data_IF_380989385023
#
_entry.id   IF_380989385023
#
_cell.length_a   1.000
_cell.length_b   1.000
_cell.length_c   1.000
_cell.angle_alpha   90.00
_cell.angle_beta   90.00
_cell.angle_gamma   90.00
#
_symmetry.space_group_name_H-M   'P 1'
#
loop_
_entity.id
_entity.type
_entity.pdbx_description
1 polymer ?
#
# COMPACT_ATOMS: atom_id res chain seq x y z
N UNK A 1 41.32 7.83 -28.85
CA UNK A 1 40.54 8.70 -28.94
C UNK A 1 39.13 7.67 -28.49
N UNK A 2 39.23 6.62 -28.89
CA UNK A 2 38.22 5.61 -29.10
C UNK A 2 37.88 4.49 -27.63
N UNK A 3 38.93 4.47 -26.88
CA UNK A 3 38.33 3.81 -25.85
C UNK A 3 37.63 4.87 -24.42
N UNK A 4 37.64 6.10 -24.69
CA UNK A 4 37.52 7.14 -23.53
C UNK A 4 35.38 6.40 -23.41
N UNK A 5 35.25 6.58 -25.38
CA UNK A 5 33.84 6.57 -25.03
C UNK A 5 33.02 5.11 -25.35
N UNK A 6 33.53 4.16 -24.53
CA UNK A 6 33.28 3.11 -24.42
C UNK A 6 32.73 2.93 -22.61
N UNK A 7 33.79 3.60 -21.71
CA UNK A 7 33.70 3.71 -20.69
C UNK A 7 32.53 4.44 -20.10
N UNK A 8 32.45 5.52 -20.69
CA UNK A 8 30.87 6.84 -19.92
C UNK A 8 29.74 5.85 -20.68
N UNK A 9 29.61 5.21 -21.75
CA UNK A 9 28.52 4.79 -22.54
C UNK A 9 28.53 3.43 -21.43
N UNK A 10 29.35 2.67 -20.71
CA UNK A 10 28.77 1.24 -19.93
C UNK A 10 28.45 2.32 -18.60
N UNK A 11 29.51 2.85 -17.78
CA UNK A 11 28.93 3.92 -16.84
C UNK A 11 26.97 4.41 -16.29
N UNK A 12 26.77 4.91 -17.91
CA UNK A 12 25.05 5.31 -18.23
C UNK A 12 23.95 4.41 -17.91
N UNK A 13 25.08 3.04 -18.76
CA UNK A 13 24.24 1.53 -18.68
C UNK A 13 23.94 1.18 -17.95
N UNK A 14 25.16 0.78 -17.01
CA UNK A 14 25.35 0.50 -15.39
C UNK A 14 24.54 1.32 -14.38
N UNK A 15 24.42 2.80 -14.46
CA UNK A 15 23.47 3.51 -13.43
C UNK A 15 22.28 3.75 -13.59
N UNK A 16 21.71 3.46 -14.83
CA UNK A 16 20.56 2.92 -15.48
C UNK A 16 19.76 1.71 -15.25
N UNK A 17 20.33 0.63 -15.52
CA UNK A 17 20.09 -0.45 -14.92
C UNK A 17 19.55 -0.38 -12.98
N UNK A 18 20.62 0.20 -12.83
CA UNK A 18 20.78 -0.23 -11.32
C UNK A 18 19.64 0.98 -10.80
N UNK A 19 19.18 2.28 -11.67
CA UNK A 19 17.80 3.10 -11.05
C UNK A 19 17.12 2.44 -11.39
N UNK A 20 16.36 1.15 -12.33
CA UNK A 20 15.28 1.09 -13.05
C UNK A 20 15.39 -0.54 -11.67
N UNK A 21 16.30 -1.14 -11.48
CA UNK A 21 16.14 -2.41 -10.35
C UNK A 21 15.52 -2.14 -8.86
N UNK A 22 16.13 -0.60 -8.57
CA UNK A 22 16.05 -0.12 -7.22
C UNK A 22 14.29 0.31 -7.28
N UNK A 23 13.67 0.80 -8.75
CA UNK A 23 12.91 1.40 -8.77
C UNK A 23 11.66 0.00 -8.38
N UNK A 24 11.71 -0.81 -9.28
CA UNK A 24 11.43 -2.02 -9.04
C UNK A 24 11.02 -2.44 -8.56
N UNK A 25 12.01 -2.59 -6.90
CA UNK A 25 12.35 -2.93 -6.06
C UNK A 25 11.74 -1.99 -4.75
N UNK A 26 12.07 -0.86 -5.24
CA UNK A 26 10.78 0.06 -4.21
C UNK A 26 9.17 0.19 -4.61
N UNK A 27 8.82 -0.46 -5.75
CA UNK A 27 7.54 0.09 -6.06
C UNK A 27 7.02 -1.94 -5.27
N UNK A 28 7.82 -2.54 -5.31
CA UNK A 28 7.32 -3.90 -4.95
C UNK A 28 7.20 -3.88 -3.42
N UNK A 29 7.78 -3.50 -2.81
CA UNK A 29 7.51 -3.28 -1.51
C UNK A 29 6.71 -2.47 -0.83
N UNK A 30 6.42 -1.30 -1.71
CA UNK A 30 5.52 -0.56 -1.09
C UNK A 30 3.90 -1.51 -1.52
N UNK A 31 3.94 -1.84 -3.02
CA UNK A 31 2.53 -3.05 -2.54
C UNK A 31 2.68 -4.16 -2.04
N UNK A 32 3.80 -4.58 -1.17
CA UNK A 32 3.79 -6.25 -0.16
C UNK A 32 3.60 -5.18 1.00
N UNK A 33 4.06 -3.73 1.43
CA UNK A 33 3.45 -3.64 2.44
C UNK A 33 2.26 -3.05 2.69
N UNK A 34 1.18 -2.30 1.33
CA UNK A 34 0.31 -1.83 1.65
C UNK A 34 -1.03 -3.29 1.91
N UNK A 35 -0.78 -4.66 1.47
CA UNK A 35 -1.11 -5.52 1.11
C UNK A 35 -0.96 -6.58 3.02
N UNK A 36 -0.19 -6.05 3.28
CA UNK A 36 0.24 -6.76 5.17
C UNK A 36 -0.34 -5.94 5.93
N UNK A 37 -0.26 -4.40 5.82
CA UNK A 37 -1.26 -3.95 6.52
C UNK A 37 -2.73 -3.64 6.29
N UNK A 38 -3.38 -3.93 5.09
CA UNK A 38 -4.50 -4.44 4.91
C UNK A 38 -5.01 -5.45 5.52
N UNK A 39 -4.19 -6.40 5.13
CA UNK A 39 -4.67 -8.14 6.18
C UNK A 39 -4.06 -7.59 7.29
N UNK A 40 -3.63 -6.77 8.11
CA UNK A 40 -3.58 -6.62 9.32
C UNK A 40 -4.63 -5.62 10.09
N UNK A 41 -5.22 -4.77 9.37
CA UNK A 41 -6.55 -4.20 8.90
C UNK A 41 -7.74 -5.37 9.34
N UNK A 42 -7.40 -6.33 8.86
CA UNK A 42 -8.74 -7.40 8.62
C UNK A 42 -8.63 -8.15 9.66
N UNK A 43 -7.92 -8.06 10.45
CA UNK A 43 -7.36 -8.92 11.44
C UNK A 43 -7.97 -7.76 12.71
N UNK A 44 -7.15 -6.26 12.57
CA UNK A 44 -7.92 -5.63 13.78
C UNK A 44 -9.55 -5.64 13.20
N UNK A 45 -10.47 -5.66 12.57
CA UNK A 45 -11.73 -5.66 12.53
C UNK A 45 -12.14 -6.47 13.28
N UNK A 46 -11.73 -8.26 12.93
CA UNK A 46 -12.15 -9.26 13.24
C UNK A 46 -11.75 -9.36 14.80
N UNK A 47 -10.76 -8.87 15.27
CA UNK A 47 -10.39 -9.17 17.10
C UNK A 47 -11.03 -7.83 18.19
N UNK A 48 -11.81 -7.01 17.41
CA UNK A 48 -12.28 -6.00 17.93
C UNK A 48 -11.24 -4.99 18.14
N UNK A 49 -10.03 -4.31 17.22
CA UNK A 49 -9.27 -3.76 17.35
C UNK A 49 -7.68 -3.60 17.87
N UNK A 50 -7.75 -5.11 17.86
CA UNK A 50 -6.16 -6.12 18.94
C UNK A 50 -5.34 -6.35 17.91
N UNK A 51 -3.94 -6.24 17.76
CA UNK A 51 -2.82 -6.55 17.02
C UNK A 51 -3.20 -8.42 16.86
N UNK A 52 -2.36 -9.07 16.08
CA UNK A 52 -2.26 -10.69 16.50
C UNK A 52 -1.13 -10.59 17.40
N UNK A 53 -1.37 -11.57 17.96
CA UNK A 53 -0.64 -11.95 19.32
C UNK A 53 1.05 -12.43 18.87
N UNK A 54 0.90 -13.16 17.68
CA UNK A 54 1.82 -14.11 16.77
C UNK A 54 1.82 -13.66 15.68
N UNK A 55 2.81 -13.82 14.88
CA UNK A 55 2.86 -14.26 13.15
C UNK A 55 2.22 -15.80 13.20
N UNK A 56 1.97 -16.78 14.08
CA UNK A 56 1.24 -17.15 13.68
C UNK A 56 -0.11 -17.38 13.60
N UNK A 57 -0.61 -16.46 14.49
CA UNK A 57 -1.75 -15.85 15.14
C UNK A 57 -2.65 -14.99 13.28
N UNK A 58 -1.93 -14.53 13.13
CA UNK A 58 -1.94 -13.72 12.00
C UNK A 58 -2.07 -14.33 10.61
N UNK A 59 -1.10 -15.77 10.87
CA UNK A 59 -1.21 -16.79 9.55
C UNK A 59 -2.24 -17.84 9.25
N UNK A 60 -2.91 -17.57 10.74
CA UNK A 60 -3.95 -18.65 10.53
C UNK A 60 -5.31 -18.10 10.54
N UNK A 61 -4.96 -16.63 10.13
CA UNK A 61 -6.51 -15.47 9.48
C UNK A 61 -7.25 -16.31 8.50
N UNK A 62 -8.63 -16.40 8.36
CA UNK A 62 -8.91 -16.73 7.38
C UNK A 62 -9.14 -15.67 6.12
N UNK A 63 -8.53 -14.43 6.34
CA UNK A 63 -8.27 -13.69 4.92
C UNK A 63 -6.82 -13.82 4.81
N UNK A 64 -5.72 -14.62 5.05
CA UNK A 64 -4.61 -15.11 4.64
C UNK A 64 -4.58 -16.32 3.98
N UNK A 65 -4.07 -16.48 2.53
CA UNK A 65 -4.21 -17.40 1.79
C UNK A 65 -2.62 -17.52 1.90
N UNK A 66 -2.28 -18.86 2.42
CA UNK A 66 -0.73 -19.36 2.52
C UNK A 66 -0.32 -19.61 0.91
N UNK A 67 0.84 -19.31 0.13
CA UNK A 67 1.37 -19.66 -0.91
C UNK A 67 2.26 -20.62 -1.12
N UNK A 68 2.31 -21.37 -2.07
CA UNK A 68 3.48 -22.45 -1.96
C UNK A 68 4.89 -21.68 -2.02
N UNK A 69 6.05 -22.02 -1.10
CA UNK A 69 6.76 -21.61 -0.91
C UNK A 69 8.11 -22.05 -1.47
N UNK A 70 8.78 -20.58 -2.28
CA UNK A 70 10.02 -20.86 -3.05
C UNK A 70 10.90 -20.59 -1.75
N UNK A 71 11.78 -21.78 -1.73
CA UNK A 71 13.25 -21.64 -1.28
C UNK A 71 12.74 -21.38 0.58
N UNK A 72 11.87 -22.08 0.89
CA UNK A 72 11.77 -22.21 2.51
C UNK A 72 10.66 -20.78 2.79
N UNK A 73 10.32 -19.97 1.98
CA UNK A 73 10.16 -18.71 2.81
C UNK A 73 8.36 -19.09 2.71
N UNK A 74 7.90 -18.11 3.47
CA UNK A 74 6.30 -18.27 3.30
C UNK A 74 5.80 -16.56 2.76
N UNK A 75 5.70 -17.61 1.48
CA UNK A 75 4.67 -16.34 0.65
C UNK A 75 3.63 -16.74 0.91
N UNK A 76 2.96 -15.32 0.75
CA UNK A 76 1.01 -15.18 1.07
C UNK A 76 0.34 -13.72 0.35
N UNK A 77 -0.98 -14.28 -0.15
CA UNK A 77 -1.88 -13.05 0.00
C UNK A 77 -2.83 -13.28 0.51
N UNK A 78 -3.31 -11.78 0.89
CA UNK A 78 -4.22 -11.38 1.58
C UNK A 78 -6.16 -11.31 0.77
N UNK A 79 -6.80 -12.25 1.02
CA UNK A 79 -8.10 -12.13 0.31
C UNK A 79 -9.07 -10.99 1.43
N UNK A 80 -9.99 -10.34 0.67
CA UNK A 80 -10.57 -9.07 1.65
C UNK A 80 -11.88 -9.72 1.91
N UNK A 81 -11.99 -10.26 3.19
CA UNK A 81 -13.11 -10.59 3.96
C UNK A 81 -14.55 -9.70 3.26
N UNK A 82 -15.57 -11.00 3.03
CA UNK A 82 -16.86 -10.39 2.51
C UNK A 82 -17.52 -9.07 2.85
N UNK A 83 -17.51 -9.24 4.96
CA UNK A 83 -18.21 -8.25 4.94
C UNK A 83 -17.12 -7.25 5.67
N UNK A 84 -15.91 -7.19 5.41
CA UNK A 84 -15.19 -5.96 6.26
C UNK A 84 -16.04 -4.70 5.43
N UNK A 85 -15.79 -3.75 6.45
CA UNK A 85 -16.05 -2.49 5.92
C UNK A 85 -14.87 -1.72 5.67
N UNK A 86 -13.46 -2.29 5.85
CA UNK A 86 -12.21 -1.59 5.41
C UNK A 86 -11.93 -1.98 3.75
N UNK A 87 -13.27 -2.55 3.13
CA UNK A 87 -13.20 -2.83 1.88
C UNK A 87 -12.42 -1.58 0.86
N UNK A 88 -11.33 -2.24 0.97
CA UNK A 88 -10.47 -1.47 -0.23
C UNK A 88 -9.72 -2.91 -1.17
N UNK A 89 -9.93 -2.84 -2.65
CA UNK A 89 -9.90 -3.78 -3.79
C UNK A 89 -8.25 -3.73 -3.14
N UNK A 90 -7.68 -5.47 -2.72
CA UNK A 90 -6.85 -5.83 -2.88
C UNK A 90 -6.33 -5.68 -3.91
N UNK A 91 -4.92 -4.93 -4.27
CA UNK A 91 -4.04 -5.40 -5.88
C UNK A 91 -3.65 -6.89 -5.50
N UNK A 92 -3.94 -7.51 -5.02
CA UNK A 92 -3.22 -9.18 -5.46
C UNK A 92 -1.92 -9.17 -5.11
N UNK A 93 -0.78 -8.23 -4.97
CA UNK A 93 -0.01 -8.22 -4.59
C UNK A 93 0.70 -9.09 -3.40
N UNK A 94 1.39 -10.39 -3.75
CA UNK A 94 1.74 -11.16 -3.18
C UNK A 94 3.04 -10.93 -2.31
N UNK A 95 3.19 -11.10 -1.39
CA UNK A 95 3.81 -11.00 0.09
C UNK A 95 4.69 -11.87 0.21
N UNK A 96 6.13 -12.05 -0.06
CA UNK A 96 7.04 -12.84 -0.60
C UNK A 96 7.50 -13.16 1.02
N UNK A 97 7.82 -12.77 2.22
CA UNK A 97 8.30 -13.23 3.52
C UNK A 97 7.93 -11.90 4.13
N UNK A 98 7.14 -12.68 5.25
CA UNK A 98 6.91 -11.86 6.42
C UNK A 98 8.00 -11.48 7.45
N UNK A 99 9.15 -12.39 7.07
CA UNK A 99 10.54 -11.72 7.87
C UNK A 99 11.13 -10.68 7.55
N UNK A 100 10.89 -9.65 6.28
CA UNK A 100 11.33 -8.49 5.57
C UNK A 100 10.46 -7.39 6.71
N UNK A 101 9.71 -7.87 7.47
CA UNK A 101 8.98 -6.88 8.31
C UNK A 101 9.06 -6.95 9.79
N UNK A 102 9.14 -5.81 10.56
CA UNK A 102 8.57 -5.65 11.91
C UNK A 102 7.61 -5.40 12.13
N UNK A 103 6.60 -5.78 12.39
CA UNK A 103 5.10 -5.75 13.13
C UNK A 103 5.40 -6.24 14.61
N UNK A 104 4.57 -5.23 15.59
CA UNK A 104 4.12 -4.73 16.47
C UNK A 104 3.40 -5.55 17.53
N UNK A 105 3.30 -7.01 17.33
CA UNK A 105 2.67 -7.93 17.77
C UNK A 105 2.17 -8.08 18.89
N UNK A 106 0.65 -8.15 19.46
CA UNK A 106 -0.09 -8.37 20.11
C UNK A 106 0.04 -6.63 21.04
N UNK A 107 0.19 -5.56 19.73
CA UNK A 107 -0.04 -4.39 20.75
C UNK A 107 -1.17 -3.74 20.98
N UNK A 108 -1.76 -2.92 20.87
CA UNK A 108 -2.99 -2.36 21.34
C UNK A 108 -3.09 -1.05 20.30
N UNK A 109 -2.92 -0.70 19.11
CA UNK A 109 -2.63 0.59 18.71
C UNK A 109 -3.51 1.41 18.89
N UNK A 110 -4.93 1.17 19.35
CA UNK A 110 -5.77 2.44 19.91
C UNK A 110 -5.27 3.30 21.50
N UNK A 111 -4.55 2.21 21.98
CA UNK A 111 -3.77 3.06 22.98
C UNK A 111 -2.65 3.76 22.86
N UNK A 112 -1.87 3.52 21.37
CA UNK A 112 -0.97 4.13 21.29
C UNK A 112 -1.40 5.79 21.11
N UNK A 113 -0.44 6.79 21.14
CA UNK A 113 -0.26 7.99 20.20
C UNK A 113 0.58 8.49 19.25
N UNK A 114 0.45 9.14 18.26
CA UNK A 114 1.55 9.53 17.09
C UNK A 114 1.63 10.95 18.00
N UNK A 115 3.78 10.80 17.86
CA UNK A 115 4.08 12.17 18.17
C UNK A 115 4.60 12.94 16.61
N UNK A 116 5.17 14.59 16.71
CA UNK A 116 5.21 15.06 15.55
C UNK A 116 5.90 14.76 14.40
N UNK A 117 6.52 13.57 14.92
CA UNK A 117 7.68 12.91 13.77
C UNK A 117 6.94 11.41 13.11
N UNK A 118 5.45 10.94 13.80
CA UNK A 118 4.71 10.39 12.89
C UNK A 118 5.35 8.97 13.76
N UNK A 119 6.27 8.99 14.95
CA UNK A 119 6.33 7.43 15.76
C UNK A 119 5.27 7.59 16.50
N UNK A 120 4.92 5.83 16.69
CA UNK A 120 4.21 5.53 17.72
C UNK A 120 4.28 5.79 19.17
N UNK A 121 3.79 5.76 20.10
CA UNK A 121 4.28 5.95 21.72
C UNK A 121 3.57 5.34 22.66
N UNK A 122 3.66 4.18 22.98
CA UNK A 122 3.01 3.89 24.50
C UNK A 122 2.50 4.70 25.35
N UNK A 123 1.53 4.57 25.88
CA UNK A 123 1.23 5.24 27.67
C UNK A 123 2.22 5.49 28.30
N UNK A 124 3.66 4.83 28.55
CA UNK A 124 4.44 3.94 29.21
C UNK A 124 5.67 5.52 28.66
N UNK A 125 5.50 5.98 27.40
CA UNK A 125 6.12 7.25 26.41
C UNK A 125 7.45 6.57 25.73
N UNK A 126 7.63 4.93 25.73
CA UNK A 126 8.34 4.24 25.08
C UNK A 126 7.54 4.33 23.33
N UNK A 127 8.64 4.29 22.13
CA UNK A 127 8.42 4.16 20.79
C UNK A 127 8.09 2.86 20.87
N UNK A 128 6.76 2.48 19.66
CA UNK A 128 6.62 0.99 19.32
C UNK A 128 6.93 1.48 17.51
N UNK A 129 7.13 0.14 17.11
CA UNK A 129 7.20 0.16 15.72
C UNK A 129 5.31 -0.79 15.51
N UNK A 130 5.09 -0.23 15.22
CA UNK A 130 3.08 -1.43 15.10
C UNK A 130 3.79 -1.87 13.23
N UNK A 131 4.65 -1.37 12.46
CA UNK A 131 4.34 -1.94 10.82
C UNK A 131 5.67 -1.38 10.48
N UNK A 132 7.26 -1.88 10.24
CA UNK A 132 8.12 -1.08 9.42
C UNK A 132 8.35 -2.31 8.38
N UNK A 133 9.15 -1.95 7.43
CA UNK A 133 10.27 -2.85 6.74
C UNK A 133 11.41 -3.03 7.03
N UNK A 134 12.21 -3.62 7.65
CA UNK A 134 13.51 -3.94 8.76
C UNK A 134 14.35 -3.42 7.95
N UNK A 135 14.33 -2.74 6.36
CA UNK A 135 15.50 -1.95 5.84
C UNK A 135 15.28 -0.54 5.91
N UNK A 136 14.07 -0.13 5.77
CA UNK A 136 13.84 1.38 5.56
C UNK A 136 12.72 2.11 7.02
N UNK A 137 13.03 3.21 7.39
CA UNK A 137 12.51 3.57 8.22
C UNK A 137 11.20 4.69 8.42
N UNK A 138 11.59 5.28 6.90
CA UNK A 138 10.51 6.42 7.19
C UNK A 138 8.71 5.75 6.86
N UNK A 139 8.91 4.78 6.18
CA UNK A 139 7.46 4.57 5.61
C UNK A 139 6.73 3.54 6.76
N UNK A 140 7.97 3.41 7.96
CA UNK A 140 6.96 3.01 9.37
C UNK A 140 5.76 3.51 9.70
N UNK A 141 6.02 5.15 9.89
CA UNK A 141 4.97 5.69 10.57
C UNK A 141 3.56 6.14 9.84
N UNK A 142 3.40 6.29 8.60
CA UNK A 142 2.59 6.32 7.59
C UNK A 142 1.53 4.98 7.70
N UNK A 143 2.22 3.81 7.76
CA UNK A 143 1.61 2.59 8.00
C UNK A 143 0.73 2.45 9.63
N UNK A 144 1.92 2.82 10.74
CA UNK A 144 1.96 2.65 11.84
C UNK A 144 0.43 3.96 12.11
N UNK A 145 0.63 4.95 11.81
CA UNK A 145 -0.57 5.84 12.04
C UNK A 145 -1.88 4.88 11.15
N UNK A 146 -1.80 4.58 9.86
CA UNK A 146 -2.97 4.03 9.73
C UNK A 146 -3.79 2.64 10.68
N UNK A 147 -2.62 2.25 10.97
CA UNK A 147 -3.18 1.09 11.92
C UNK A 147 -3.94 1.27 13.53
N UNK A 148 -3.06 2.67 13.66
CA UNK A 148 -3.70 3.66 15.15
C UNK A 148 -5.25 3.65 14.54
N UNK A 149 -5.32 4.61 13.63
CA UNK A 149 -6.70 5.21 13.14
C UNK A 149 -8.03 3.90 12.36
N UNK A 150 -7.68 3.36 12.20
CA UNK A 150 -7.88 1.80 12.16
C UNK A 150 -8.55 1.17 13.53
N UNK A 151 -7.90 1.19 14.36
CA UNK A 151 -8.19 0.11 15.74
C UNK A 151 -8.74 1.28 16.49
N UNK A 152 -8.76 2.79 16.59
CA UNK A 152 -9.65 3.48 17.19
C UNK A 152 -11.12 3.91 16.43
N UNK A 153 -11.38 3.68 14.99
CA UNK A 153 -12.57 3.77 14.48
C UNK A 153 -12.97 2.40 15.08
N UNK A 154 -12.45 1.47 15.03
CA UNK A 154 -12.81 0.14 15.24
C UNK A 154 -13.51 0.08 16.99
N UNK A 155 -12.73 0.36 17.24
CA UNK A 155 -13.14 0.76 18.80
C UNK A 155 -14.18 1.49 19.51
N UNK A 156 -14.39 2.62 18.63
CA UNK A 156 -15.60 3.65 18.78
C UNK A 156 -14.78 4.66 19.22
N UNK A 157 -13.40 4.83 19.79
CA UNK A 157 -12.57 5.48 20.05
C UNK A 157 -12.80 6.67 18.78
N UNK A 158 -13.03 8.18 18.95
CA UNK A 158 -13.32 9.10 18.30
C UNK A 158 -12.30 9.84 18.48
N UNK A 159 -11.37 9.41 16.91
CA UNK A 159 -10.37 10.11 16.55
C UNK A 159 -10.82 11.52 16.13
N UNK A 160 -10.02 12.50 16.49
CA UNK A 160 -10.04 14.23 15.87
C UNK A 160 -10.51 13.81 14.18
N UNK A 161 -11.65 14.63 14.01
CA UNK A 161 -11.77 14.28 12.44
C UNK A 161 -10.54 15.05 11.42
N UNK A 162 -9.67 14.42 10.72
CA UNK A 162 -8.46 14.67 9.95
C UNK A 162 -7.90 13.40 9.53
N UNK A 163 -8.06 12.02 9.53
CA UNK A 163 -7.68 11.02 9.01
C UNK A 163 -8.90 10.73 8.56
N UNK A 164 -9.84 11.10 7.56
CA UNK A 164 -10.44 10.30 6.23
C UNK A 164 -9.30 9.16 5.56
N UNK A 165 -9.05 8.09 5.77
CA UNK A 165 -8.93 6.93 5.10
C UNK A 165 -8.23 7.57 3.58
N UNK A 166 -6.61 8.32 3.64
CA UNK A 166 -6.34 8.91 2.88
C UNK A 166 -6.66 7.99 1.13
N UNK A 167 -7.01 8.33 -0.18
CA UNK A 167 -7.01 7.46 -0.98
C UNK A 167 -5.36 7.49 -1.28
N UNK A 168 -5.01 5.99 -1.91
CA UNK A 168 -3.50 5.59 -2.19
C UNK A 168 -2.71 7.03 -2.83
N UNK A 169 -1.62 6.83 -2.70
CA UNK A 169 -1.09 8.20 -3.74
C UNK A 169 -1.70 7.79 -5.18
N UNK A 170 -1.99 8.82 -5.75
CA UNK A 170 -1.57 8.62 -7.04
C UNK A 170 -0.72 8.68 -7.75
N UNK A 171 -0.32 7.59 -8.23
CA UNK A 171 0.92 7.25 -9.03
C UNK A 171 0.68 8.43 -9.84
N UNK A 172 1.53 9.28 -10.25
CA UNK A 172 1.47 10.28 -11.30
C UNK A 172 1.83 9.34 -12.31
N UNK A 173 1.12 9.19 -13.57
CA UNK A 173 1.18 8.68 -14.47
C UNK A 173 1.41 9.81 -15.33
N UNK A 174 3.42 9.89 -15.72
CA UNK A 174 3.64 10.70 -16.56
C UNK A 174 3.35 10.53 -17.85
N UNK A 175 2.06 10.86 -18.68
CA UNK A 175 1.37 11.08 -19.23
C UNK A 175 3.03 12.43 -20.60
N UNK A 176 4.13 11.50 -20.77
CA UNK A 176 5.32 12.34 -21.78
C UNK A 176 4.19 11.98 -23.00
N UNK A 177 3.85 12.71 -24.09
CA UNK A 177 4.02 12.90 -25.55
C UNK A 177 3.50 11.79 -26.25
N UNK A 178 2.31 12.46 -26.65
CA UNK A 178 1.97 11.83 -28.07
C UNK A 178 0.76 12.56 -28.84
N UNK A 179 1.67 13.94 -29.40
CA UNK A 179 0.90 14.87 -30.39
C UNK A 179 0.61 13.89 -31.88
N UNK A 180 -0.72 14.14 -32.42
CA UNK A 180 -1.00 13.43 -32.96
C UNK A 180 -2.36 14.24 -33.89
N UNK A 181 -1.74 15.43 -34.37
CA UNK A 181 -2.97 16.37 -34.60
C UNK A 181 -3.37 16.10 -36.49
N UNK A 182 -4.52 16.11 -36.41
CA UNK A 182 -5.37 15.95 -37.81
C UNK A 182 -6.43 16.27 -37.68
N UNK A 183 -7.00 17.50 -37.59
CA UNK A 183 -8.41 17.72 -37.94
C UNK A 183 -8.49 17.83 -39.82
N UNK A 184 -9.60 17.52 -39.89
CA UNK A 184 -10.30 18.33 -41.08
C UNK A 184 -11.84 17.79 -41.03
N UNK A 185 -12.94 18.22 -40.84
CA UNK A 185 -14.25 19.12 -41.29
C UNK A 185 -14.49 18.22 -42.60
N UNK A 186 -15.93 18.23 -42.35
CA UNK A 186 -17.06 18.78 -43.35
C UNK A 186 -18.39 18.38 -42.75
N UNK A 187 -19.37 18.65 -42.79
CA UNK A 187 -20.99 18.94 -42.85
C UNK A 187 -21.58 17.82 -42.71
N UNK A 188 -22.87 17.73 -42.03
CA UNK A 188 -24.18 18.65 -42.08
C UNK A 188 -24.87 17.94 -42.47
N UNK A 189 -26.19 17.59 -41.82
CA UNK A 189 -27.58 17.40 -42.05
C UNK A 189 -28.47 17.38 -40.84
N UNK A 190 -29.08 18.80 -41.10
CA UNK A 190 -30.69 19.08 -40.54
C UNK A 190 -31.76 18.14 -40.87
N UNK A 191 -32.43 17.71 -39.62
CA UNK A 191 -33.85 16.79 -40.10
C UNK A 191 -34.51 16.86 -38.81
N UNK A 192 -34.89 17.85 -38.17
CA UNK A 192 -36.28 18.79 -37.99
C UNK A 192 -37.05 17.35 -37.70
N UNK A 193 -37.45 17.77 -36.53
CA UNK A 193 -39.14 16.65 -36.06
C UNK A 193 -39.89 16.78 -36.63
N UNK A 194 -41.64 16.61 -36.68
CA UNK A 194 -42.67 16.54 -36.06
C UNK A 194 -43.06 15.97 -34.88
N UNK A 195 -43.97 17.18 -34.02
CA UNK A 195 -44.64 16.52 -33.00
C UNK A 195 -45.96 15.95 -33.14
N UNK A 196 -46.65 15.13 -32.61
CA UNK A 196 -47.61 14.58 -31.97
C UNK A 196 -49.13 15.39 -32.71
N UNK A 197 -50.21 14.12 -33.46
CA UNK A 197 -51.51 14.65 -33.07
C UNK A 197 -52.70 14.01 -33.68
N UNK A 198 -53.15 12.78 -32.81
CA UNK A 198 -54.70 12.29 -33.32
C UNK A 198 -54.64 11.10 -34.75
#
# INVERSE_FOLDING_TARGET
>A
MRSGLIVVAVCVLIGSVGGAIMMRNAQRQIGESRELVLGLIYYLESSGGKMPQSQEAFLSSPFVERLPAQDGRISLRIRPPATSRFRTDPRGTVIRDLRDFVIGWGAEPATLTVDQSGAARTPAGGTLKLFAWASKSKAANVYGEMLIDAAREITGITAKPGAGLMPPPKQARSEAGGAGDSASESAGATQTAPAERE
#
